data_IF_104259478408
#
_entry.id   IF_104259478408
#
_cell.length_a   1.000
_cell.length_b   1.000
_cell.length_c   1.000
_cell.angle_alpha   90.00
_cell.angle_beta   90.00
_cell.angle_gamma   90.00
#
_symmetry.space_group_name_H-M   'P 1'
#
loop_
_entity.id
_entity.type
_entity.pdbx_description
1 polymer ?
#
# COMPACT_ATOMS: atom_id res chain seq x y z
N UNK A 1 15.54 -5.72 15.27
CA UNK A 1 14.60 -5.17 16.26
C UNK A 1 12.91 -5.49 15.64
N UNK A 2 11.53 -5.77 16.17
CA UNK A 2 10.74 -5.70 15.16
C UNK A 2 9.67 -4.77 16.05
N UNK A 3 9.12 -3.37 15.15
CA UNK A 3 8.55 -2.84 15.55
C UNK A 3 7.57 -3.03 15.18
N UNK A 4 5.78 -3.11 15.78
CA UNK A 4 4.88 -3.20 15.34
C UNK A 4 4.18 -2.17 14.60
N UNK A 5 4.14 -0.93 15.07
CA UNK A 5 3.65 0.06 14.79
C UNK A 5 4.26 1.90 15.58
N UNK A 6 4.74 2.36 14.66
CA UNK A 6 5.60 3.65 15.03
C UNK A 6 4.42 5.08 14.56
N UNK A 7 3.67 5.51 15.67
CA UNK A 7 3.16 7.34 15.01
C UNK A 7 3.87 7.94 15.65
N UNK A 8 4.35 9.16 14.97
CA UNK A 8 4.85 9.92 14.87
C UNK A 8 5.35 10.98 14.03
N UNK A 9 5.52 12.43 14.18
CA UNK A 9 5.38 13.75 13.48
C UNK A 9 6.72 13.21 12.48
N UNK A 10 7.52 12.70 13.18
CA UNK A 10 8.76 12.68 12.40
C UNK A 10 9.49 11.26 12.91
N UNK A 11 9.72 10.56 12.04
CA UNK A 11 9.98 9.05 12.45
C UNK A 11 11.72 9.10 11.54
N UNK A 12 12.85 8.39 12.25
CA UNK A 12 13.99 8.37 11.42
C UNK A 12 14.34 6.86 11.88
N UNK A 13 13.93 5.94 11.07
CA UNK A 13 13.97 4.59 11.62
C UNK A 13 14.99 3.95 10.59
N UNK A 14 15.88 3.30 11.29
CA UNK A 14 17.34 2.36 10.66
C UNK A 14 17.06 1.18 11.39
N UNK A 15 17.94 0.42 10.42
CA UNK A 15 17.46 -1.03 10.19
C UNK A 15 16.74 -1.67 11.59
N UNK A 16 15.29 -1.84 11.16
CA UNK A 16 14.03 -2.05 12.01
C UNK A 16 13.00 -2.83 11.06
N UNK A 17 12.44 -3.47 11.44
CA UNK A 17 11.55 -4.53 10.73
C UNK A 17 9.92 -3.44 11.40
N UNK A 18 9.45 -2.88 10.50
CA UNK A 18 8.44 -2.17 11.02
C UNK A 18 6.85 -2.34 10.55
N UNK A 19 5.94 -2.81 11.12
CA UNK A 19 4.60 -3.02 10.59
C UNK A 19 3.91 -2.41 10.08
N UNK A 20 3.77 -1.14 10.89
CA UNK A 20 3.00 0.07 10.21
C UNK A 20 3.77 1.20 11.05
N UNK A 21 3.90 2.35 9.43
CA UNK A 21 3.84 3.61 10.15
C UNK A 21 3.13 4.67 9.42
N UNK A 22 3.11 5.51 10.40
CA UNK A 22 2.22 6.77 10.10
C UNK A 22 2.62 8.02 11.09
N UNK A 23 3.04 8.72 9.73
CA UNK A 23 4.11 10.01 10.04
C UNK A 23 3.72 11.42 8.88
N UNK A 24 4.35 12.66 9.39
CA UNK A 24 3.82 13.18 8.63
C UNK A 24 5.58 13.39 8.02
N UNK A 25 6.22 12.94 7.97
CA UNK A 25 7.56 13.05 7.35
C UNK A 25 8.26 12.03 8.17
N UNK A 26 8.79 10.69 6.81
CA UNK A 26 9.56 9.32 7.30
C UNK A 26 10.65 9.51 6.55
N UNK A 27 12.03 9.31 6.90
CA UNK A 27 12.82 8.33 6.65
C UNK A 27 13.15 6.79 6.99
N UNK A 28 13.40 6.27 6.15
CA UNK A 28 13.18 4.34 6.51
C UNK A 28 14.17 3.59 5.56
N UNK A 29 15.39 3.67 5.87
CA UNK A 29 16.48 2.56 5.78
C UNK A 29 16.26 1.20 6.30
N UNK A 30 15.28 0.22 5.73
CA UNK A 30 14.94 -1.27 5.91
C UNK A 30 13.71 -1.73 4.77
N UNK A 31 12.72 -2.36 5.73
CA UNK A 31 11.81 -3.52 5.44
C UNK A 31 10.83 -3.03 6.22
N UNK A 32 9.94 -2.33 5.66
CA UNK A 32 8.39 -1.88 6.54
C UNK A 32 7.09 -2.62 5.49
N UNK A 33 6.07 -3.58 5.99
CA UNK A 33 5.10 -3.83 5.95
C UNK A 33 3.99 -2.62 4.92
N UNK A 34 3.91 -1.44 6.02
CA UNK A 34 3.08 -0.33 6.01
C UNK A 34 3.43 1.12 5.77
N UNK A 35 3.46 1.94 4.84
CA UNK A 35 4.11 3.06 5.16
C UNK A 35 2.32 4.08 4.62
N UNK A 36 2.43 5.18 5.64
CA UNK A 36 1.46 6.36 5.64
C UNK A 36 2.14 7.28 5.88
N UNK A 37 2.37 8.25 4.90
CA UNK A 37 3.16 9.56 5.26
C UNK A 37 2.43 10.46 4.16
N UNK A 38 2.65 12.01 4.79
CA UNK A 38 2.55 12.68 3.56
C UNK A 38 3.51 13.43 2.37
N UNK A 39 4.71 13.40 2.96
CA UNK A 39 6.05 13.24 2.33
C UNK A 39 6.72 11.95 3.08
N UNK A 40 7.57 11.40 1.82
CA UNK A 40 8.00 9.99 2.44
C UNK A 40 9.54 10.36 1.23
N UNK A 41 10.79 10.45 2.26
CA UNK A 41 12.01 10.11 1.08
C UNK A 41 12.58 8.81 1.89
N UNK A 42 12.43 7.68 0.74
CA UNK A 42 13.16 6.50 0.93
C UNK A 42 14.12 6.34 0.02
N UNK A 43 15.22 5.94 0.06
CA UNK A 43 16.13 5.92 -1.31
C UNK A 43 16.28 4.44 -1.25
N UNK A 44 16.31 3.61 -0.66
CA UNK A 44 16.10 1.97 -0.95
C UNK A 44 15.57 1.83 0.24
N UNK A 45 13.72 1.19 -0.18
CA UNK A 45 13.41 0.38 0.76
C UNK A 45 12.34 -0.50 0.57
N UNK A 46 12.06 -1.55 0.81
CA UNK A 46 11.09 -2.71 0.30
C UNK A 46 10.29 -2.62 1.13
N UNK A 47 8.74 -2.16 0.71
CA UNK A 47 7.54 -2.55 1.36
C UNK A 47 6.46 -2.60 0.61
N UNK A 48 5.55 -3.32 1.28
CA UNK A 48 3.84 -4.01 0.56
C UNK A 48 3.22 -2.56 0.72
N UNK A 49 3.01 -1.82 1.09
CA UNK A 49 2.03 -0.51 0.78
C UNK A 49 2.50 0.14 1.34
N UNK A 50 2.48 1.59 0.41
CA UNK A 50 3.16 3.03 0.60
C UNK A 50 1.82 3.63 0.04
N UNK A 51 1.24 4.54 1.02
CA UNK A 51 0.85 5.61 0.63
C UNK A 51 1.27 7.17 1.45
N UNK A 52 1.10 8.08 0.38
CA UNK A 52 1.36 9.62 0.52
C UNK A 52 1.49 10.47 -0.61
N UNK A 53 1.31 11.81 -0.22
CA UNK A 53 0.95 12.48 -0.91
C UNK A 53 2.27 13.18 -1.56
N UNK A 54 3.38 13.40 -1.38
CA UNK A 54 4.54 13.27 -2.06
C UNK A 54 5.73 12.13 -1.79
N UNK A 55 6.12 11.44 -2.84
CA UNK A 55 6.98 10.57 -2.64
C UNK A 55 7.82 10.80 -3.29
N UNK A 56 9.35 10.76 -2.86
CA UNK A 56 10.52 10.86 -3.24
C UNK A 56 11.27 9.64 -2.88
N UNK A 57 11.38 8.94 -4.03
CA UNK A 57 12.22 7.32 -4.08
C UNK A 57 13.28 7.07 -5.16
N UNK A 58 13.91 6.80 -4.90
CA UNK A 58 15.34 6.63 -5.90
C UNK A 58 15.34 4.93 -6.23
N UNK A 59 15.25 4.12 -5.52
CA UNK A 59 14.94 2.83 -5.55
C UNK A 59 14.29 2.02 -4.62
N UNK A 60 12.85 2.48 -4.71
CA UNK A 60 12.16 1.43 -3.93
C UNK A 60 11.35 0.18 -4.17
N UNK A 61 10.96 -0.80 -3.51
CA UNK A 61 9.95 -1.64 -4.24
C UNK A 61 8.70 -1.73 -3.46
N UNK A 62 8.24 -1.21 -3.57
CA UNK A 62 6.53 -1.62 -3.07
C UNK A 62 5.65 -2.22 -3.79
N UNK A 63 4.61 -2.93 -2.77
CA UNK A 63 3.85 -3.87 -3.72
C UNK A 63 2.57 -3.03 -4.32
N UNK A 64 2.47 -2.33 -3.38
CA UNK A 64 1.51 -1.38 -3.94
C UNK A 64 1.83 0.33 -3.14
N UNK A 65 1.98 1.14 -4.43
CA UNK A 65 1.87 2.47 -4.33
C UNK A 65 1.04 3.59 -4.45
N UNK A 66 0.46 4.13 -3.43
CA UNK A 66 -0.95 5.18 -3.84
C UNK A 66 0.23 6.45 -2.94
N UNK A 67 0.22 7.33 -4.42
CA UNK A 67 0.19 8.57 -4.28
C UNK A 67 0.03 10.00 -5.56
N UNK A 68 -0.03 10.86 -4.95
CA UNK A 68 -0.38 12.16 -6.07
C UNK A 68 0.82 12.75 -7.03
N UNK A 69 1.73 12.86 -6.10
CA UNK A 69 3.00 13.09 -7.09
C UNK A 69 3.95 12.36 -6.45
N UNK A 70 5.30 11.75 -7.42
CA UNK A 70 5.71 10.59 -7.23
C UNK A 70 7.01 10.75 -8.49
N UNK A 71 8.32 11.36 -7.55
CA UNK A 71 9.29 11.15 -8.12
C UNK A 71 10.66 10.53 -8.00
N UNK A 72 11.00 9.83 -9.21
CA UNK A 72 12.28 9.13 -9.23
C UNK A 72 11.59 7.83 -9.60
N UNK A 73 13.05 6.46 -9.88
CA UNK A 73 12.51 5.55 -10.13
C UNK A 73 11.93 4.47 -9.49
N UNK A 74 10.94 4.38 -9.67
CA UNK A 74 10.05 3.56 -8.67
C UNK A 74 9.48 2.30 -9.29
N UNK A 75 9.94 1.09 -8.58
CA UNK A 75 9.72 -0.04 -9.23
C UNK A 75 8.71 -1.07 -8.18
N UNK A 76 7.35 -0.69 -8.59
CA UNK A 76 6.16 -1.65 -8.12
C UNK A 76 5.68 -2.88 -8.51
N UNK A 77 5.49 -3.39 -7.79
CA UNK A 77 5.27 -5.01 -8.38
C UNK A 77 4.20 -5.03 -9.04
N UNK A 78 3.18 -4.02 -8.42
CA UNK A 78 1.75 -3.82 -9.10
C UNK A 78 2.08 -2.75 -10.05
N UNK A 79 2.34 -2.82 -11.21
CA UNK A 79 2.17 -1.67 -12.09
C UNK A 79 0.94 -1.07 -12.23
N UNK A 80 0.10 -0.21 -12.96
CA UNK A 80 -0.90 0.63 -13.10
C UNK A 80 -1.44 -0.66 -13.87
N UNK A 81 -0.91 -0.95 -15.13
CA UNK A 81 -1.13 -1.99 -15.88
C UNK A 81 -2.03 -4.02 -15.08
N UNK A 82 -1.07 -3.89 -14.38
CA UNK A 82 -1.38 -5.07 -13.25
C UNK A 82 -2.67 -4.96 -11.71
N UNK A 83 -2.23 -3.63 -11.79
CA UNK A 83 -3.34 -2.94 -10.41
C UNK A 83 -5.18 -3.03 -11.25
N UNK A 84 -5.06 -2.86 -12.71
CA UNK A 84 -6.08 -2.94 -12.97
C UNK A 84 -7.00 -4.31 -13.39
N UNK A 85 -6.19 -5.02 -14.09
CA UNK A 85 -6.21 -6.35 -14.21
C UNK A 85 -6.70 -7.08 -12.92
N UNK A 86 -6.05 -6.82 -11.61
CA UNK A 86 -6.40 -7.24 -10.43
C UNK A 86 -7.87 -6.85 -10.03
N UNK A 87 -7.85 -5.35 -10.01
CA UNK A 87 -9.51 -4.82 -9.78
C UNK A 87 -10.29 -5.58 -10.62
N UNK A 88 -9.95 -5.54 -11.94
CA UNK A 88 -11.20 -6.53 -12.81
C UNK A 88 -11.58 -7.56 -12.57
N UNK A 89 -10.79 -8.86 -12.17
CA UNK A 89 -10.75 -9.87 -11.88
C UNK A 89 -11.46 -9.85 -10.30
N UNK A 90 -11.31 -9.18 -9.49
CA UNK A 90 -11.98 -8.93 -8.04
C UNK A 90 -13.18 -8.68 -7.77
N UNK A 91 -13.42 -7.27 -8.47
CA UNK A 91 -14.85 -7.01 -8.71
C UNK A 91 -15.78 -7.91 -9.78
N UNK A 92 -15.29 -8.44 -10.71
CA UNK A 92 -15.97 -9.08 -11.39
C UNK A 92 -16.65 -10.69 -10.83
N UNK A 93 -15.67 -11.23 -10.23
CA UNK A 93 -15.68 -12.16 -9.26
C UNK A 93 -16.58 -11.83 -7.92
N UNK A 94 -16.42 -10.78 -7.06
CA UNK A 94 -17.59 -10.15 -5.79
C UNK A 94 -19.19 -9.90 -6.73
N UNK A 95 -19.09 -9.08 -7.86
CA UNK A 95 -19.76 -9.27 -8.40
C UNK A 95 -21.13 -10.71 -8.97
N UNK A 96 -20.47 -11.32 -8.98
CA UNK A 96 -21.10 -12.77 -9.72
C UNK A 96 -21.28 -13.53 -8.18
N UNK A 97 -20.52 -13.57 -6.86
CA UNK A 97 -20.75 -13.70 -6.08
C UNK A 97 -21.93 -13.22 -4.90
N UNK A 98 -22.36 -12.22 -5.06
CA UNK A 98 -23.42 -10.64 -4.77
C UNK A 98 -24.71 -11.40 -5.78
N UNK A 99 -24.33 -11.54 -7.00
CA UNK A 99 -25.41 -12.14 -8.19
C UNK A 99 -26.08 -13.37 -7.37
N UNK A 100 -25.11 -14.13 -7.65
CA UNK A 100 -25.62 -15.46 -6.81
C UNK A 100 -26.21 -15.49 -5.44
N UNK A 101 -25.56 -14.72 -4.57
CA UNK A 101 -26.08 -14.72 -3.27
C UNK A 101 -27.78 -14.28 -3.26
N UNK A 102 -28.05 -12.85 -3.99
CA UNK A 102 -29.15 -12.02 -4.16
C UNK A 102 -29.89 -13.53 -4.73
N UNK A 103 -29.84 -13.96 -5.64
CA UNK A 103 -30.62 -15.08 -6.63
C UNK A 103 -30.95 -16.02 -5.22
N UNK A 104 -30.27 -16.67 -4.63
CA UNK A 104 -30.57 -17.54 -3.42
C UNK A 104 -30.98 -17.19 -2.15
N UNK A 105 -30.58 -16.10 -1.70
CA UNK A 105 -31.47 -15.62 -0.54
C UNK A 105 -32.60 -14.27 -1.28
N UNK A 106 -33.22 -14.44 -2.31
CA UNK A 106 -34.30 -13.50 -2.65
C UNK A 106 -35.04 -14.27 -2.81
N UNK A 107 -35.47 -15.63 -3.24
CA UNK A 107 -36.74 -16.04 -3.06
C UNK A 107 -36.60 -17.07 -1.69
N UNK A 108 -36.17 -16.55 -0.51
CA UNK A 108 -36.52 -17.13 1.01
C UNK A 108 -37.68 -16.07 1.49
N UNK A 109 -37.69 -14.83 1.16
CA UNK A 109 -38.13 -13.76 1.84
C UNK A 109 -39.77 -13.22 0.43
N UNK A 110 -40.80 -14.85 -0.06
CA UNK A 110 -41.56 -14.18 -0.88
C UNK A 110 -42.83 -16.04 -0.60
#
# INVERSE_FOLDING_TARGET
>A
MVIGAVQAEHADLNSALVGGVRSQSVAVNGKTALMLANTIHAPQTNAILVAGAHIEAENVRAGLLIGRHVNGNVHTLLDTRGAILVGAITGLLAGLILLAGKWLFGHKNS
#
